data_IF_157778664498
#
_entry.id   IF_157778664498
#
_cell.length_a   1.000
_cell.length_b   1.000
_cell.length_c   1.000
_cell.angle_alpha   90.00
_cell.angle_beta   90.00
_cell.angle_gamma   90.00
#
_symmetry.space_group_name_H-M   'P 1'
#
loop_
_entity.id
_entity.type
_entity.pdbx_description
1 polymer ?
#
# COMPACT_ATOMS: atom_id res chain seq x y z
N UNK A 1 -21.42 -14.98 15.49
CA UNK A 1 -20.12 -14.63 16.06
C UNK A 1 -18.61 -14.62 14.97
N UNK A 2 -18.75 -16.22 14.52
CA UNK A 2 -17.39 -16.06 13.44
C UNK A 2 -17.47 -14.77 12.01
N UNK A 3 -18.51 -14.93 11.38
CA UNK A 3 -18.90 -14.04 10.58
C UNK A 3 -18.39 -12.31 10.62
N UNK A 4 -18.65 -11.90 11.66
CA UNK A 4 -18.62 -10.51 12.25
C UNK A 4 -16.98 -10.71 12.78
N UNK A 5 -16.13 -11.36 12.78
CA UNK A 5 -14.59 -11.26 13.10
C UNK A 5 -14.30 -11.76 11.72
N UNK A 6 -14.62 -12.21 10.85
CA UNK A 6 -14.43 -12.51 9.41
C UNK A 6 -14.42 -11.08 8.80
N UNK A 7 -15.42 -10.19 8.66
CA UNK A 7 -15.45 -8.84 8.25
C UNK A 7 -14.12 -7.78 9.00
N UNK A 8 -14.68 -7.85 10.03
CA UNK A 8 -13.45 -7.28 10.86
C UNK A 8 -12.08 -7.71 10.26
N UNK A 9 -11.32 -8.51 10.48
CA UNK A 9 -10.54 -9.07 10.17
C UNK A 9 -10.13 -8.21 8.34
N UNK A 10 -11.04 -8.83 7.63
CA UNK A 10 -11.07 -8.56 6.00
C UNK A 10 -10.89 -6.87 5.85
N UNK A 11 -11.57 -5.64 6.98
CA UNK A 11 -11.57 -4.60 6.93
C UNK A 11 -10.09 -3.83 7.57
N UNK A 12 -9.56 -4.57 8.34
CA UNK A 12 -8.09 -4.21 8.88
C UNK A 12 -7.02 -4.75 7.48
N UNK A 13 -7.77 -5.65 6.96
CA UNK A 13 -6.16 -6.37 5.65
C UNK A 13 -6.37 -5.34 4.46
N UNK A 14 -7.68 -4.81 3.78
CA UNK A 14 -8.11 -4.36 3.02
C UNK A 14 -7.82 -2.59 3.67
N UNK A 15 -7.74 -2.47 4.61
CA UNK A 15 -7.28 -0.69 5.25
C UNK A 15 -5.38 -0.86 5.14
N UNK A 16 -5.22 -2.01 5.60
CA UNK A 16 -3.65 -2.28 5.55
C UNK A 16 -2.87 -1.93 4.15
N UNK A 17 -4.05 -2.60 2.82
CA UNK A 17 -3.29 -3.14 1.67
C UNK A 17 -3.01 -1.51 1.00
N UNK A 18 -4.70 -0.52 1.45
CA UNK A 18 -4.92 0.43 1.48
C UNK A 18 -3.84 1.74 1.43
N UNK A 19 -4.02 1.72 2.63
CA UNK A 19 -3.04 2.59 3.53
C UNK A 19 -1.34 2.38 2.87
N UNK A 20 -0.80 1.26 2.27
CA UNK A 20 0.43 0.61 1.99
C UNK A 20 0.72 1.13 0.22
N UNK A 21 -0.33 0.68 -0.53
CA UNK A 21 -0.58 1.08 -1.77
C UNK A 21 -0.29 3.14 -1.71
N UNK A 22 -1.16 3.65 -0.76
CA UNK A 22 -1.58 5.03 -0.92
C UNK A 22 0.54 5.41 -0.33
N UNK A 23 0.77 4.81 0.50
CA UNK A 23 2.18 5.67 0.56
C UNK A 23 3.23 4.77 -0.32
N UNK A 24 2.87 4.26 -1.06
CA UNK A 24 3.85 3.76 -2.03
C UNK A 24 3.59 4.99 -3.31
N UNK A 25 2.66 5.33 -3.84
CA UNK A 25 2.27 6.19 -4.63
C UNK A 25 3.01 7.95 -3.89
N UNK A 26 2.74 7.72 -2.33
CA UNK A 26 3.42 9.17 -2.02
C UNK A 26 5.03 8.88 -2.62
N UNK A 27 5.78 7.71 -2.13
CA UNK A 27 7.15 7.41 -2.79
C UNK A 27 7.54 7.81 -3.89
N UNK A 28 6.91 7.45 -5.23
CA UNK A 28 6.48 7.76 -6.23
C UNK A 28 7.04 9.04 -6.43
N UNK A 29 5.65 9.78 -5.53
CA UNK A 29 6.25 11.50 -5.95
C UNK A 29 6.80 12.08 -5.55
N UNK A 30 7.63 11.45 -4.27
CA UNK A 30 8.69 11.92 -3.76
C UNK A 30 10.03 11.93 -4.54
N UNK A 31 10.10 10.47 -4.71
CA UNK A 31 11.07 10.14 -5.90
C UNK A 31 11.11 10.81 -7.43
N UNK A 32 9.79 11.66 -7.95
CA UNK A 32 9.76 11.98 -9.42
C UNK A 32 10.76 13.68 -9.11
N UNK A 33 9.76 14.09 -8.16
CA UNK A 33 9.92 15.82 -7.81
C UNK A 33 11.68 15.47 -7.09
N UNK A 34 12.66 14.81 -6.87
CA UNK A 34 13.97 14.65 -6.51
C UNK A 34 13.64 15.60 -5.13
N UNK A 35 12.94 15.11 -4.08
CA UNK A 35 12.62 15.42 -2.85
C UNK A 35 13.53 14.33 -1.82
N UNK A 36 14.34 15.49 -1.28
CA UNK A 36 14.47 15.00 -0.06
C UNK A 36 14.47 14.09 0.74
N UNK A 37 13.03 14.06 0.64
CA UNK A 37 12.39 13.09 1.91
C UNK A 37 12.03 11.80 1.41
N UNK A 38 12.35 11.42 -0.06
CA UNK A 38 12.24 10.31 -0.44
C UNK A 38 12.81 8.98 -0.07
N UNK A 39 14.11 9.12 0.33
CA UNK A 39 14.54 8.09 1.21
C UNK A 39 14.21 7.79 2.41
N UNK A 40 13.70 9.17 3.38
CA UNK A 40 13.25 8.24 4.77
C UNK A 40 11.90 7.81 4.68
N UNK A 41 10.87 8.60 3.35
CA UNK A 41 9.93 7.58 3.33
C UNK A 41 10.15 5.88 2.78
N UNK A 42 10.83 6.03 2.24
CA UNK A 42 11.83 4.41 1.69
C UNK A 42 11.84 3.68 2.83
N UNK A 43 12.15 4.33 3.93
CA UNK A 43 12.78 3.93 4.94
C UNK A 43 11.71 3.28 5.55
N UNK A 44 10.73 4.74 6.40
CA UNK A 44 8.94 4.27 6.99
C UNK A 44 8.18 3.24 6.26
N UNK A 45 8.16 3.11 4.71
CA UNK A 45 7.36 2.50 4.04
C UNK A 45 8.86 0.34 4.21
N UNK A 46 9.47 0.32 4.63
CA UNK A 46 10.52 -0.79 4.61
C UNK A 46 10.02 -1.39 6.55
N UNK A 47 9.84 0.12 7.26
CA UNK A 47 9.46 -0.20 8.62
C UNK A 47 7.74 -0.65 9.19
N UNK A 48 6.89 -0.24 7.64
CA UNK A 48 5.88 -0.45 7.77
C UNK A 48 5.30 -2.09 7.53
N UNK A 49 5.95 -2.21 6.31
CA UNK A 49 6.11 -3.70 5.93
C UNK A 49 6.50 -4.84 6.47
N UNK A 50 7.66 -4.64 7.83
CA UNK A 50 8.13 -4.87 8.44
C UNK A 50 7.28 -5.35 10.00
N UNK A 51 7.11 -4.00 10.25
CA UNK A 51 5.70 -4.46 11.16
C UNK A 51 4.73 -5.34 10.84
N UNK A 52 4.06 -5.52 9.09
CA UNK A 52 3.04 -6.39 9.35
C UNK A 52 3.57 -8.01 8.91
N UNK A 53 4.69 -8.03 8.91
CA UNK A 53 5.42 -9.57 8.70
C UNK A 53 5.35 -9.54 7.08
N UNK A 54 5.35 -8.60 5.96
CA UNK A 54 4.98 -8.36 4.88
C UNK A 54 7.07 -7.47 4.47
N UNK A 55 8.06 -8.07 5.17
CA UNK A 55 8.98 -7.70 5.00
C UNK A 55 9.39 -8.14 2.99
N UNK A 56 9.06 -9.05 2.71
CA UNK A 56 9.12 -9.40 1.47
C UNK A 56 9.07 -8.35 0.21
N UNK A 57 8.12 -7.28 0.45
CA UNK A 57 7.90 -6.28 -0.27
C UNK A 57 8.96 -5.12 -0.07
N UNK A 58 9.86 -5.12 0.67
CA UNK A 58 11.00 -4.18 0.54
C UNK A 58 11.87 -4.34 -0.88
N UNK A 59 11.99 -4.94 -1.53
CA UNK A 59 12.36 -4.99 -3.00
C UNK A 59 11.74 -4.47 -3.83
N UNK A 60 10.34 -4.10 -3.76
CA UNK A 60 9.64 -3.39 -4.81
C UNK A 60 10.18 -1.50 -4.49
N UNK A 61 10.34 -1.26 -2.97
CA UNK A 61 10.67 -0.10 -2.90
C UNK A 61 11.90 0.49 -3.35
N UNK A 62 12.49 -0.76 -3.70
CA UNK A 62 14.36 -0.05 -4.18
C UNK A 62 14.09 -0.31 -5.69
N UNK A 63 12.53 -0.46 -6.49
CA UNK A 63 13.09 -0.64 -7.87
C UNK A 63 13.37 1.09 -8.59
N UNK A 64 13.49 0.98 -9.86
CA UNK A 64 13.70 1.83 -10.60
C UNK A 64 12.46 2.91 -11.11
N UNK A 65 12.96 4.10 -10.84
CA UNK A 65 11.35 5.32 -10.44
C UNK A 65 10.08 4.88 -11.84
N UNK A 66 10.34 4.27 -13.05
CA UNK A 66 9.73 4.17 -14.30
C UNK A 66 8.62 2.79 -13.82
N UNK A 67 9.09 1.86 -13.12
CA UNK A 67 8.70 0.55 -12.73
C UNK A 67 8.24 0.50 -11.57
N UNK A 68 8.30 0.84 -10.36
CA UNK A 68 7.68 1.75 -9.25
C UNK A 68 6.38 2.37 -9.25
N UNK A 69 6.43 3.40 -10.79
CA UNK A 69 5.24 3.88 -10.82
C UNK A 69 4.51 3.34 -11.14
N UNK A 70 4.44 2.32 -12.20
CA UNK A 70 3.51 1.58 -12.66
C UNK A 70 2.22 0.75 -11.86
N UNK A 71 3.87 -0.03 -10.62
CA UNK A 71 3.29 -1.09 -9.74
C UNK A 71 2.55 -0.05 -9.04
N UNK A 72 2.64 1.43 -8.29
CA UNK A 72 2.27 1.84 -7.08
C UNK A 72 1.17 2.15 -7.80
N UNK A 73 0.79 2.82 -9.07
CA UNK A 73 -0.87 3.51 -9.20
C UNK A 73 -1.11 2.19 -9.80
N UNK A 74 -1.07 1.22 -10.22
CA UNK A 74 -1.83 0.07 -10.61
C UNK A 74 -2.14 -0.94 -9.12
N UNK A 75 -1.28 -0.88 -7.98
CA UNK A 75 -1.70 -1.57 -6.83
C UNK A 75 -2.97 -0.63 -6.51
N UNK A 76 -2.32 0.86 -6.29
CA UNK A 76 -3.47 1.91 -5.48
C UNK A 76 -4.93 1.53 -6.27
N UNK A 77 -4.63 1.09 -7.91
CA UNK A 77 -6.77 1.39 -8.67
C UNK A 77 -6.43 0.10 -7.84
N UNK A 78 -6.05 -0.61 -7.97
CA UNK A 78 -6.82 -2.48 -7.60
C UNK A 78 -7.37 -2.70 -6.75
N UNK A 79 -6.10 -1.78 -5.32
CA UNK A 79 -6.73 -1.64 -4.36
C UNK A 79 -8.11 -0.73 -3.34
N UNK A 80 -8.21 0.11 -4.63
CA UNK A 80 -9.55 1.47 -4.17
C UNK A 80 -10.50 1.18 -4.85
N UNK A 81 -10.40 0.29 -6.27
CA UNK A 81 -11.28 -0.31 -6.58
C UNK A 81 -12.27 -1.26 -6.16
N UNK A 82 -11.08 -2.46 -5.33
CA UNK A 82 -11.51 -3.63 -4.41
C UNK A 82 -12.45 -3.36 -3.21
N UNK A 83 -11.57 -2.07 -2.62
CA UNK A 83 -12.07 -1.54 -1.19
C UNK A 83 -13.80 -1.09 -1.55
N UNK A 84 -13.76 -0.49 -2.71
CA UNK A 84 -15.25 0.39 -3.27
C UNK A 84 -16.32 -0.91 -3.26
N UNK A 85 -15.76 -1.86 -4.03
CA UNK A 85 -16.29 -3.14 -4.35
C UNK A 85 -17.19 -3.71 -2.57
N UNK A 86 -16.04 -3.92 -1.86
CA UNK A 86 -16.56 -4.55 -0.80
C UNK A 86 -17.31 -3.86 -0.01
N UNK A 87 -17.22 -2.30 0.15
CA UNK A 87 -18.05 -1.25 0.85
C UNK A 87 -19.39 -1.23 0.06
N UNK A 88 -19.54 -1.81 -1.17
CA UNK A 88 -21.05 -1.98 -1.86
C UNK A 88 -21.45 -2.92 -1.39
N UNK A 89 -20.69 -4.33 -1.14
CA UNK A 89 -20.92 -5.63 -1.18
C UNK A 89 -21.69 -5.15 0.86
N UNK A 90 -21.32 -4.87 1.66
CA UNK A 90 -21.38 -4.60 3.12
C UNK A 90 -21.95 -3.91 3.31
N UNK A 91 -22.86 -2.91 2.44
CA UNK A 91 -23.64 -1.46 2.80
C UNK A 91 -24.75 -2.24 2.01
#
# INVERSE_FOLDING_TARGET
MLYQILIGVTIILWSGLWSYSTLLVVLVFMKDSESLYAYPMQVALDRFVDNLGFSWLKPLHKLELTRLRQISYGMFGAVTLGLSLLVMVLS
#
